data_IF_243643603635
#
_entry.id   IF_243643603635
#
_cell.length_a   1.000
_cell.length_b   1.000
_cell.length_c   1.000
_cell.angle_alpha   90.00
_cell.angle_beta   90.00
_cell.angle_gamma   90.00
#
_symmetry.space_group_name_H-M   'P 1'
#
loop_
_entity.id
_entity.type
_entity.pdbx_description
1 polymer ?
#
# COMPACT_ATOMS: atom_id res chain seq x y z
N UNK A 1 -25.65 4.93 -10.98
CA UNK A 1 -25.39 5.06 -10.20
C UNK A 1 -26.32 3.58 -9.62
N UNK A 2 -25.75 2.84 -8.84
CA UNK A 2 -26.43 1.19 -8.47
C UNK A 2 -26.32 1.37 -6.89
N UNK A 3 -27.93 0.88 -6.38
CA UNK A 3 -27.84 0.75 -4.91
C UNK A 3 -28.70 -0.42 -4.61
N UNK A 4 -28.79 -1.34 -5.26
CA UNK A 4 -28.93 -2.73 -5.29
C UNK A 4 -28.20 -4.02 -4.74
N UNK A 5 -28.50 -5.00 -4.42
CA UNK A 5 -27.73 -5.85 -4.16
C UNK A 5 -26.90 -7.08 -5.49
N UNK A 6 -25.79 -6.54 -5.70
CA UNK A 6 -25.70 -7.59 -7.24
C UNK A 6 -24.77 -8.94 -6.66
N UNK A 7 -25.68 -10.16 -6.50
CA UNK A 7 -24.63 -11.27 -6.02
C UNK A 7 -24.24 -12.02 -7.57
N UNK A 8 -23.07 -12.19 -7.93
CA UNK A 8 -22.59 -13.14 -9.27
C UNK A 8 -22.83 -14.27 -8.38
N UNK A 9 -22.80 -15.25 -8.16
CA UNK A 9 -22.83 -16.47 -7.77
C UNK A 9 -21.96 -17.39 -7.67
N UNK A 10 -20.50 -16.44 -7.34
CA UNK A 10 -19.23 -17.27 -7.52
C UNK A 10 -18.70 -17.29 -9.28
N UNK A 11 -19.51 -16.42 -10.04
CA UNK A 11 -19.64 -17.00 -11.39
C UNK A 11 -18.33 -16.49 -12.10
N UNK A 12 -17.34 -16.60 -12.95
CA UNK A 12 -16.45 -15.66 -13.60
C UNK A 12 -16.71 -14.60 -14.49
N UNK A 13 -16.44 -13.57 -14.59
CA UNK A 13 -16.85 -13.01 -15.35
C UNK A 13 -15.06 -12.62 -15.83
N UNK A 14 -15.08 -12.70 -17.24
CA UNK A 14 -13.84 -12.68 -18.44
C UNK A 14 -13.73 -10.99 -19.21
N UNK A 15 -12.91 -10.81 -19.50
CA UNK A 15 -12.65 -9.61 -20.69
C UNK A 15 -13.11 -8.93 -20.42
N UNK A 16 -13.78 -8.79 -19.34
CA UNK A 16 -14.74 -6.81 -19.16
C UNK A 16 -13.82 -5.77 -19.72
N UNK A 17 -14.77 -5.30 -20.49
CA UNK A 17 -14.27 -3.78 -21.39
C UNK A 17 -14.14 -2.52 -20.68
N UNK A 18 -14.97 -2.23 -19.45
CA UNK A 18 -15.39 -1.47 -18.42
C UNK A 18 -14.90 -2.13 -16.89
N UNK A 19 -15.45 -1.39 -16.03
CA UNK A 19 -15.88 -1.58 -14.81
C UNK A 19 -17.65 -1.97 -14.70
N UNK A 20 -17.87 -3.04 -13.52
CA UNK A 20 -18.73 -3.37 -13.36
C UNK A 20 -19.91 -2.51 -13.40
N UNK A 21 -19.49 -1.85 -12.22
CA UNK A 21 -20.64 -0.71 -11.74
C UNK A 21 -19.94 0.79 -11.95
N UNK A 22 -20.32 1.80 -12.76
CA UNK A 22 -19.79 2.92 -12.20
C UNK A 22 -19.88 3.84 -10.56
N UNK A 23 -20.56 4.18 -10.63
CA UNK A 23 -21.25 4.23 -9.15
C UNK A 23 -21.77 3.16 -8.01
N UNK A 24 -20.91 3.07 -7.17
CA UNK A 24 -21.75 2.02 -5.96
C UNK A 24 -22.26 3.02 -4.94
N UNK A 25 -23.37 2.99 -4.84
CA UNK A 25 -24.43 3.64 -3.25
C UNK A 25 -25.06 3.71 -2.33
N UNK A 26 -25.87 4.06 -1.94
CA UNK A 26 -27.14 3.39 -1.23
C UNK A 26 -27.30 2.12 -0.45
N UNK A 27 -26.12 1.96 0.44
CA UNK A 27 -26.04 0.67 0.83
C UNK A 27 -26.24 -0.85 -0.09
N UNK A 28 -25.62 -0.04 -1.23
CA UNK A 28 -25.21 -1.26 -2.66
C UNK A 28 -24.25 -1.91 -2.24
N UNK A 29 -24.55 -3.49 -2.89
CA UNK A 29 -23.43 -4.78 -2.64
C UNK A 29 -23.07 -4.52 -3.70
N UNK A 30 -22.38 -5.42 -3.80
CA UNK A 30 -21.07 -6.45 -5.21
C UNK A 30 -20.75 -7.65 -4.47
N UNK A 31 -21.39 -8.56 -4.68
CA UNK A 31 -20.47 -9.87 -3.72
C UNK A 31 -20.25 -10.84 -5.13
N UNK A 32 -19.60 -12.04 -4.32
CA UNK A 32 -19.35 -13.10 -4.98
C UNK A 32 -18.76 -13.48 -6.47
N UNK A 33 -17.96 -12.88 -6.53
CA UNK A 33 -17.56 -12.53 -7.97
C UNK A 33 -15.85 -12.76 -8.23
N UNK A 34 -15.80 -13.97 -8.85
CA UNK A 34 -14.48 -13.84 -9.78
C UNK A 34 -14.31 -13.31 -11.01
N UNK A 35 -13.37 -12.52 -11.05
CA UNK A 35 -13.07 -11.65 -12.22
C UNK A 35 -11.58 -12.02 -12.69
N UNK A 36 -11.80 -13.19 -14.00
CA UNK A 36 -10.27 -13.28 -14.87
C UNK A 36 -9.97 -12.08 -15.81
N UNK A 37 -8.58 -12.49 -16.36
CA UNK A 37 -8.55 -11.87 -17.36
C UNK A 37 -8.45 -10.57 -17.90
N UNK A 38 -8.92 -9.54 -16.62
CA UNK A 38 -9.73 -8.55 -16.73
C UNK A 38 -8.63 -8.02 -17.52
N UNK A 39 -9.00 -7.24 -18.45
CA UNK A 39 -7.93 -6.38 -19.36
C UNK A 39 -8.12 -4.70 -19.87
N UNK A 40 -8.37 -3.85 -18.76
CA UNK A 40 -8.87 -2.17 -18.90
C UNK A 40 -7.59 -1.97 -19.55
N UNK A 41 -6.37 -1.63 -20.17
CA UNK A 41 -5.38 -0.94 -20.51
C UNK A 41 -6.03 -0.06 -21.70
N UNK A 42 -6.88 -0.48 -22.61
CA UNK A 42 -7.15 0.52 -23.59
C UNK A 42 -8.68 1.30 -22.71
N UNK A 43 -9.31 0.80 -22.00
CA UNK A 43 -10.65 1.50 -21.27
C UNK A 43 -10.52 2.48 -20.76
N UNK A 44 -11.58 3.44 -20.89
CA UNK A 44 -11.49 4.69 -20.28
C UNK A 44 -12.19 4.85 -19.11
N UNK A 45 -12.51 3.71 -18.50
CA UNK A 45 -13.40 3.31 -17.38
C UNK A 45 -12.53 1.93 -16.60
N UNK A 46 -11.18 2.21 -15.62
CA UNK A 46 -10.78 1.57 -14.56
C UNK A 46 -11.51 1.36 -13.28
N UNK A 47 -12.08 0.56 -12.81
CA UNK A 47 -11.18 -0.34 -12.01
C UNK A 47 -12.17 -1.66 -12.25
N UNK A 48 -12.11 -2.99 -12.12
CA UNK A 48 -13.27 -4.08 -12.48
C UNK A 48 -14.89 -4.23 -11.59
N UNK A 49 -14.59 -3.75 -10.36
CA UNK A 49 -15.84 -3.52 -10.05
C UNK A 49 -16.52 -2.11 -9.56
N UNK A 50 -16.11 -1.62 -9.23
CA UNK A 50 -16.77 -0.43 -9.02
C UNK A 50 -15.94 1.20 -9.27
N UNK A 51 -16.26 2.14 -10.10
CA UNK A 51 -15.01 3.19 -10.16
C UNK A 51 -15.43 4.37 -8.92
N UNK A 52 -16.89 4.21 -8.61
CA UNK A 52 -16.62 5.14 -7.06
C UNK A 52 -17.89 4.13 -6.00
N UNK A 53 -17.16 4.32 -5.42
CA UNK A 53 -18.10 3.79 -3.34
C UNK A 53 -18.60 5.10 -2.86
N UNK A 54 -19.75 4.76 -2.67
CA UNK A 54 -20.29 5.81 -1.33
C UNK A 54 -21.17 5.15 -0.22
N UNK A 55 -22.03 6.14 0.38
CA UNK A 55 -22.85 5.64 1.16
C UNK A 55 -23.34 4.36 1.83
N UNK A 56 -22.35 4.07 2.75
CA UNK A 56 -22.57 2.65 3.28
C UNK A 56 -22.30 1.44 2.02
N UNK A 57 -22.06 1.71 0.74
CA UNK A 57 -21.85 0.84 -0.11
C UNK A 57 -20.82 -0.43 0.55
N UNK A 58 -21.00 -1.83 -0.14
CA UNK A 58 -20.03 -3.07 0.83
C UNK A 58 -20.10 -3.88 -0.78
N UNK A 59 -18.79 -3.94 -0.79
CA UNK A 59 -17.68 -4.81 -2.01
C UNK A 59 -17.29 -5.93 -1.17
N UNK A 60 -17.62 -7.22 -1.29
CA UNK A 60 -17.12 -8.59 -0.28
C UNK A 60 -16.96 -9.70 -1.31
N UNK A 61 -16.43 -10.81 -0.88
CA UNK A 61 -15.75 -11.64 -1.48
C UNK A 61 -15.53 -11.62 -3.24
N UNK A 62 -14.67 -11.01 -3.83
CA UNK A 62 -14.34 -10.49 -4.96
C UNK A 62 -13.04 -11.30 -5.06
N UNK A 63 -12.90 -11.95 -6.12
CA UNK A 63 -11.19 -12.58 -6.69
C UNK A 63 -10.53 -11.90 -8.07
N UNK A 64 -9.53 -11.36 -8.02
CA UNK A 64 -9.37 -11.05 -9.15
C UNK A 64 -7.84 -11.63 -10.11
N UNK A 65 -8.40 -11.94 -10.73
CA UNK A 65 -7.07 -13.10 -11.12
C UNK A 65 -6.50 -13.13 -12.80
N UNK A 66 -5.69 -13.55 -12.96
CA UNK A 66 -4.45 -12.84 -14.18
C UNK A 66 -4.98 -11.46 -15.25
N UNK A 67 -5.22 -10.99 -14.74
CA UNK A 67 -6.18 -9.24 -15.20
C UNK A 67 -4.75 -8.16 -15.20
N UNK A 68 -4.92 -7.36 -15.91
CA UNK A 68 -3.98 -6.18 -16.68
C UNK A 68 -5.09 -4.86 -16.29
N UNK A 69 -3.98 -3.81 -15.38
CA UNK A 69 -5.31 -2.43 -15.37
C UNK A 69 -4.01 -1.44 -15.58
N UNK A 70 -4.66 -0.29 -16.46
CA UNK A 70 -3.41 0.75 -16.71
C UNK A 70 -3.84 1.12 -16.15
N UNK A 71 -4.11 2.41 -15.37
CA UNK A 71 -4.70 3.98 -15.11
C UNK A 71 -4.27 5.25 -15.84
N UNK A 72 -5.47 5.25 -16.74
CA UNK A 72 -5.56 6.14 -17.51
C UNK A 72 -5.60 7.74 -16.27
N UNK A 73 -5.12 8.54 -16.53
CA UNK A 73 -5.30 9.77 -15.48
C UNK A 73 -6.91 10.27 -15.22
N UNK A 74 -7.66 9.38 -14.30
CA UNK A 74 -9.16 9.41 -14.42
C UNK A 74 -9.61 10.94 -13.85
N UNK A 75 -9.35 11.45 -14.21
CA UNK A 75 -9.88 12.77 -14.62
C UNK A 75 -11.61 13.09 -13.83
N UNK A 76 -11.98 12.90 -12.50
CA UNK A 76 -12.69 13.62 -12.14
C UNK A 76 -12.97 14.99 -12.17
N UNK A 77 -13.79 15.55 -13.34
CA UNK A 77 -13.93 17.05 -13.03
C UNK A 77 -15.04 17.47 -12.27
N UNK A 78 -14.03 18.58 -11.30
CA UNK A 78 -14.82 19.21 -10.07
C UNK A 78 -14.17 18.99 -9.30
N UNK A 79 -13.08 18.37 -8.42
CA UNK A 79 -12.76 18.22 -7.38
C UNK A 79 -11.40 17.52 -6.71
N UNK A 80 -10.88 18.43 -7.37
CA UNK A 80 -8.98 18.26 -7.17
C UNK A 80 -7.87 17.46 -7.88
N UNK A 81 -6.67 18.14 -8.74
CA UNK A 81 -6.68 17.61 -9.61
C UNK A 81 -5.51 16.33 -9.40
N UNK A 82 -6.67 15.37 -8.27
CA UNK A 82 -5.37 13.98 -8.47
C UNK A 82 -6.18 12.65 -9.24
N UNK A 83 -5.15 12.23 -10.20
CA UNK A 83 -5.63 10.83 -10.73
C UNK A 83 -5.59 9.37 -9.87
N UNK A 84 -6.43 8.95 -10.05
CA UNK A 84 -6.58 7.09 -9.05
C UNK A 84 -6.64 5.98 -9.58
N UNK A 85 -6.34 5.27 -9.07
CA UNK A 85 -6.78 3.38 -9.59
C UNK A 85 -6.55 2.73 -8.47
N UNK A 86 -7.33 1.22 -8.44
CA UNK A 86 -7.48 0.47 -8.40
C UNK A 86 -7.86 -1.33 -8.95
N UNK A 87 -7.62 -2.22 -8.76
CA UNK A 87 -8.46 -3.44 -9.53
C UNK A 87 -9.53 -3.34 -9.06
N UNK A 88 -10.43 -3.64 -7.96
CA UNK A 88 -11.69 -3.13 -7.16
C UNK A 88 -11.98 -1.97 -7.18
N UNK A 89 -11.69 -0.96 -7.13
CA UNK A 89 -12.45 0.13 -6.94
C UNK A 89 -11.15 1.42 -7.19
N UNK A 90 -11.52 2.91 -8.06
CA UNK A 90 -10.81 3.75 -8.26
C UNK A 90 -10.67 4.82 -6.33
N UNK A 91 -11.98 4.89 -6.07
CA UNK A 91 -12.66 5.69 -4.68
C UNK A 91 -13.60 5.23 -3.76
N UNK A 92 -13.07 5.71 -2.32
CA UNK A 92 -14.46 5.26 -1.56
C UNK A 92 -14.41 6.69 -1.43
N UNK A 93 -15.93 7.32 -0.97
CA UNK A 93 -16.28 8.63 -0.70
C UNK A 93 -17.74 8.23 0.42
N UNK A 94 -17.15 7.92 1.71
CA UNK A 94 -18.11 7.42 2.74
C UNK A 94 -17.99 6.38 3.61
N UNK A 95 -18.46 6.30 4.16
CA UNK A 95 -18.36 4.78 5.30
C UNK A 95 -18.76 3.78 4.57
N UNK A 96 -17.83 3.06 3.73
CA UNK A 96 -17.89 1.98 2.78
C UNK A 96 -16.97 0.74 2.54
N UNK A 97 -17.42 -0.18 2.67
CA UNK A 97 -16.27 -1.40 2.79
C UNK A 97 -16.00 -2.19 1.62
N UNK A 98 -14.68 -2.78 1.84
CA UNK A 98 -14.23 -3.94 1.33
C UNK A 98 -13.61 -5.24 2.50
N UNK A 99 -14.57 -6.36 2.20
CA UNK A 99 -14.49 -7.29 2.76
C UNK A 99 -14.37 -8.68 2.01
N UNK A 100 -12.93 -9.70 2.33
CA UNK A 100 -12.83 -10.69 1.69
C UNK A 100 -12.42 -10.51 -0.24
N UNK A 101 -11.65 -9.47 -0.27
CA UNK A 101 -10.96 -9.24 -1.28
C UNK A 101 -9.58 -10.17 -1.51
N UNK A 102 -9.24 -10.96 -2.84
CA UNK A 102 -8.17 -11.74 -3.33
C UNK A 102 -7.91 -11.36 -4.71
N UNK A 103 -6.25 -11.01 -4.54
CA UNK A 103 -5.90 -9.97 -6.08
C UNK A 103 -4.82 -10.97 -6.03
N UNK A 104 -4.61 -11.77 -7.35
CA UNK A 104 -3.28 -12.58 -8.07
C UNK A 104 -3.06 -12.43 -9.07
N UNK A 105 -1.67 -12.86 -9.61
CA UNK A 105 -1.04 -13.01 -10.53
C UNK A 105 -1.13 -11.83 -11.71
N UNK A 106 -1.56 -10.32 -11.42
CA UNK A 106 -1.99 -9.59 -11.74
C UNK A 106 -0.96 -8.17 -12.19
N UNK A 107 -1.44 -7.44 -12.98
CA UNK A 107 -0.46 -6.15 -12.94
C UNK A 107 -1.26 -5.07 -13.12
N UNK A 108 -1.08 -3.87 -11.99
CA UNK A 108 -1.83 -2.42 -11.83
C UNK A 108 -0.28 -1.64 -12.45
N UNK A 109 -0.79 -0.92 -13.79
CA UNK A 109 0.26 0.15 -13.89
C UNK A 109 -0.53 1.49 -13.98
N UNK A 110 -0.24 2.03 -12.80
CA UNK A 110 -0.41 3.75 -12.38
C UNK A 110 0.16 4.72 -13.01
N UNK A 111 0.31 4.88 -14.41
CA UNK A 111 1.20 5.64 -15.09
C UNK A 111 0.86 7.13 -15.24
N UNK A 112 1.33 8.12 -14.10
CA UNK A 112 0.91 9.45 -14.73
C UNK A 112 -0.11 9.66 -13.53
N UNK A 113 -0.46 8.67 -12.85
CA UNK A 113 -1.35 8.41 -12.06
C UNK A 113 -0.83 8.74 -9.83
N UNK A 114 -1.56 9.27 -9.36
CA UNK A 114 -1.26 10.11 -8.04
C UNK A 114 -1.73 9.00 -6.98
N UNK A 115 -2.45 8.39 -7.24
CA UNK A 115 -3.16 7.39 -6.28
C UNK A 115 -2.84 5.91 -6.61
N UNK A 116 -2.26 4.90 -6.47
CA UNK A 116 -2.26 3.69 -6.68
C UNK A 116 -2.47 2.59 -5.95
N UNK A 117 -3.56 2.18 -5.66
CA UNK A 117 -3.11 0.67 -4.90
C UNK A 117 -4.15 -0.66 -5.33
N UNK A 118 -3.54 -1.54 -4.94
CA UNK A 118 -3.71 -2.78 -6.05
C UNK A 118 -5.58 -3.18 -5.34
N UNK A 119 -6.07 -2.64 -4.03
CA UNK A 119 -7.45 -2.70 -3.90
C UNK A 119 -8.20 -1.40 -4.37
N UNK A 120 -7.54 -0.42 -3.90
CA UNK A 120 -8.38 0.88 -4.07
C UNK A 120 -7.07 1.92 -4.04
N UNK A 121 -7.50 3.18 -5.34
CA UNK A 121 -6.71 4.49 -5.13
C UNK A 121 -6.42 5.38 -4.38
N UNK A 122 -7.63 5.45 -4.09
CA UNK A 122 -8.13 6.25 -2.02
C UNK A 122 -9.17 5.94 -1.43
N UNK A 123 -8.86 6.39 -0.31
CA UNK A 123 -10.09 6.02 0.68
C UNK A 123 -10.26 7.33 1.63
N UNK A 124 -11.56 7.91 1.60
CA UNK A 124 -12.02 8.78 2.56
C UNK A 124 -12.64 8.36 3.47
N UNK A 125 -12.92 8.62 4.55
CA UNK A 125 -13.51 9.21 5.72
C UNK A 125 -13.73 7.84 6.79
N UNK A 126 -14.33 8.99 7.98
CA UNK A 126 -14.34 8.21 9.29
C UNK A 126 -15.03 6.96 9.28
N UNK A 127 -15.33 5.66 9.41
CA UNK A 127 -15.76 4.82 9.28
C UNK A 127 -15.56 3.69 8.24
N UNK A 128 -15.12 3.96 6.65
CA UNK A 128 -14.33 3.08 5.67
C UNK A 128 -13.72 1.97 6.43
N UNK A 129 -13.97 0.81 6.05
CA UNK A 129 -12.45 -0.57 6.31
C UNK A 129 -12.76 -0.71 5.05
N UNK A 130 -11.26 -1.49 4.91
CA UNK A 130 -11.02 -2.65 4.30
C UNK A 130 -10.12 -3.49 4.79
N UNK A 131 -10.32 -4.98 5.28
CA UNK A 131 -10.27 -5.93 5.31
C UNK A 131 -10.56 -7.22 5.05
N UNK A 132 -9.92 -8.30 5.47
CA UNK A 132 -9.56 -9.70 4.62
C UNK A 132 -9.01 -9.70 3.06
N UNK A 133 -7.92 -9.27 3.13
CA UNK A 133 -7.33 -8.95 1.82
C UNK A 133 -6.05 -9.28 1.96
N UNK A 134 -6.11 -10.16 0.58
CA UNK A 134 -4.98 -11.73 0.20
C UNK A 134 -4.61 -10.58 -1.14
N UNK A 135 -3.52 -10.18 -1.42
CA UNK A 135 -2.47 -10.08 -2.75
C UNK A 135 -1.25 -10.79 -3.01
N UNK A 136 -1.33 -11.65 -3.74
CA UNK A 136 -0.17 -12.64 -4.21
C UNK A 136 0.30 -12.48 -5.46
N UNK A 137 1.78 -12.36 -5.98
CA UNK A 137 2.16 -12.41 -7.64
C UNK A 137 1.52 -11.61 -7.98
N UNK A 138 1.75 -10.07 -7.37
CA UNK A 138 1.18 -9.06 -8.12
C UNK A 138 2.30 -7.93 -8.44
N UNK A 139 2.28 -7.02 -9.55
CA UNK A 139 3.32 -6.02 -9.80
C UNK A 139 2.56 -4.29 -10.10
N UNK A 140 2.72 -3.73 -8.93
CA UNK A 140 1.60 -2.29 -8.44
C UNK A 140 2.87 -1.01 -8.89
N UNK A 141 2.73 -0.65 -9.93
CA UNK A 141 3.93 0.33 -10.49
C UNK A 141 3.07 1.87 -10.45
N UNK A 142 3.46 2.64 -9.97
CA UNK A 142 2.83 4.14 -10.09
C UNK A 142 4.56 5.05 -10.74
N UNK A 143 4.30 5.84 -11.52
CA UNK A 143 5.31 7.00 -11.87
C UNK A 143 4.26 8.63 -12.19
N UNK A 144 3.42 8.90 -10.96
CA UNK A 144 3.33 10.60 -10.93
C UNK A 144 4.41 11.01 -10.02
N UNK A 145 4.38 12.18 -10.28
CA UNK A 145 5.33 13.05 -9.64
C UNK A 145 5.35 12.73 -7.74
N UNK A 146 4.46 12.68 -7.40
CA UNK A 146 4.69 12.24 -6.20
C UNK A 146 3.15 11.16 -5.75
N UNK A 147 3.16 10.25 -6.92
CA UNK A 147 2.87 8.85 -6.61
C UNK A 147 2.69 8.04 -5.14
N UNK A 148 1.53 7.90 -4.71
CA UNK A 148 1.55 7.11 -3.94
C UNK A 148 0.82 5.50 -4.01
N UNK A 149 1.71 4.74 -3.43
CA UNK A 149 1.64 3.63 -4.26
C UNK A 149 1.59 3.02 -3.10
N UNK A 150 0.49 1.92 -2.90
CA UNK A 150 0.40 0.43 -1.74
C UNK A 150 -0.06 -0.30 -2.61
N UNK A 151 -0.26 -1.48 -2.02
CA UNK A 151 -0.71 -3.17 -2.21
C UNK A 151 -2.33 -3.04 -2.12
N UNK A 152 -2.65 -2.21 -0.78
CA UNK A 152 -4.16 -2.42 -0.64
C UNK A 152 -4.34 -0.91 -1.45
N UNK A 153 -3.79 0.26 -0.43
CA UNK A 153 -4.49 1.31 -1.01
C UNK A 153 -3.34 2.29 -1.54
N UNK A 154 -3.60 3.45 -2.58
CA UNK A 154 -2.90 4.15 -2.86
C UNK A 154 -2.62 6.04 -1.50
N UNK A 155 -4.14 5.92 -1.10
CA UNK A 155 -3.84 6.70 -0.32
C UNK A 155 -5.39 6.73 0.83
N UNK A 156 -4.68 6.44 2.26
CA UNK A 156 -6.06 6.10 2.87
C UNK A 156 -5.90 7.57 3.95
N UNK A 157 -6.80 8.51 4.35
CA UNK A 157 -7.74 9.49 5.00
C UNK A 157 -8.74 8.60 6.14
N UNK A 158 -8.62 8.35 7.51
CA UNK A 158 -9.48 8.27 8.66
C UNK A 158 -10.28 6.62 8.66
N UNK A 159 -9.49 5.79 7.96
CA UNK A 159 -9.80 4.25 7.57
C UNK A 159 -9.21 3.62 8.11
N UNK A 160 -9.62 2.21 8.61
CA UNK A 160 -9.06 1.04 8.97
C UNK A 160 -8.72 -0.14 8.30
N UNK A 161 -7.43 -0.06 7.75
CA UNK A 161 -7.30 -1.55 7.36
C UNK A 161 -6.87 -2.59 7.99
N UNK A 162 -7.26 -3.35 8.14
CA UNK A 162 -6.55 -5.35 8.95
C UNK A 162 -6.97 -6.12 8.15
N UNK A 163 -5.86 -7.22 8.79
CA UNK A 163 -6.01 -8.34 7.99
C UNK A 163 -5.89 -8.71 7.10
N UNK A 164 -4.58 -8.56 6.27
CA UNK A 164 -3.85 -8.17 5.33
C UNK A 164 -2.80 -9.03 5.18
N UNK A 165 -2.94 -9.45 3.91
CA UNK A 165 -1.56 -10.72 3.51
C UNK A 165 -1.15 -10.12 1.78
N UNK A 166 0.17 -10.15 1.79
CA UNK A 166 0.83 -9.57 0.86
C UNK A 166 2.02 -10.56 0.42
N UNK A 167 1.96 -11.25 -0.50
CA UNK A 167 3.03 -11.82 -0.71
C UNK A 167 3.41 -11.96 -2.21
N UNK A 168 4.81 -12.39 -2.60
CA UNK A 168 5.37 -12.35 -3.53
C UNK A 168 5.28 -11.47 -4.93
N UNK A 169 4.84 -9.86 -3.98
CA UNK A 169 4.61 -8.57 -4.37
C UNK A 169 5.82 -7.82 -5.26
N UNK A 170 5.02 -7.07 -6.16
CA UNK A 170 6.25 -5.76 -6.17
C UNK A 170 5.07 -4.44 -6.10
N UNK A 171 5.58 -3.54 -5.78
CA UNK A 171 5.22 -2.40 -5.38
C UNK A 171 5.99 -1.12 -5.38
N UNK A 172 6.19 -0.37 -6.40
CA UNK A 172 7.15 -0.02 -6.69
C UNK A 172 7.12 1.71 -7.27
N UNK A 173 7.44 2.91 -7.03
CA UNK A 173 7.35 3.97 -8.04
C UNK A 173 8.59 4.33 -9.11
N UNK A 174 8.40 5.03 -10.24
CA UNK A 174 9.75 5.32 -10.71
C UNK A 174 9.83 6.85 -10.03
N UNK A 175 10.53 7.24 -9.01
CA UNK A 175 10.91 8.81 -8.72
C UNK A 175 11.03 8.84 -7.12
N UNK A 176 11.93 9.26 -7.21
CA UNK A 176 12.66 9.49 -5.74
C UNK A 176 11.41 10.38 -4.17
N UNK A 177 10.24 11.27 -5.06
CA UNK A 177 9.28 11.93 -4.39
C UNK A 177 8.23 10.85 -3.95
N UNK A 178 7.98 9.71 -4.44
CA UNK A 178 6.71 9.26 -4.31
C UNK A 178 6.98 8.53 -2.66
N UNK A 179 5.58 7.82 -2.56
CA UNK A 179 5.44 7.24 -0.83
C UNK A 179 5.06 5.92 -1.58
N UNK A 180 5.77 5.12 -1.30
CA UNK A 180 5.48 3.52 -1.37
C UNK A 180 5.49 2.67 -0.17
N UNK A 181 4.19 1.90 0.22
CA UNK A 181 3.98 1.12 1.23
C UNK A 181 3.53 -0.25 0.68
N UNK A 182 3.81 -1.35 1.53
CA UNK A 182 3.65 -3.06 1.25
C UNK A 182 1.85 -2.80 1.03
N UNK A 183 1.05 -2.36 2.11
CA UNK A 183 -0.31 -1.62 2.25
C UNK A 183 -0.72 -0.32 1.91
N UNK A 184 0.07 0.71 2.19
CA UNK A 184 -0.26 2.14 2.06
C UNK A 184 0.49 3.19 1.23
N UNK A 185 0.52 3.51 0.68
CA UNK A 185 1.75 4.83 -0.07
C UNK A 185 1.73 5.84 1.16
N UNK A 186 0.00 6.37 1.39
CA UNK A 186 0.23 7.21 2.06
C UNK A 186 -0.86 7.38 3.09
N UNK A 187 -0.62 6.97 4.25
CA UNK A 187 -2.01 7.16 5.44
C UNK A 187 -1.94 8.33 6.63
N UNK A 188 -3.06 8.46 6.48
CA UNK A 188 -3.62 9.97 7.26
C UNK A 188 -4.43 9.83 8.46
N UNK A 189 -4.40 9.56 9.87
CA UNK A 189 -5.11 9.63 10.89
C UNK A 189 -5.78 8.19 10.92
N UNK A 190 -5.34 7.00 10.37
CA UNK A 190 -5.89 5.99 10.24
C UNK A 190 -5.73 4.98 11.10
N UNK A 191 -6.06 3.51 11.08
CA UNK A 191 -5.22 2.70 11.84
C UNK A 191 -4.72 1.37 10.50
N UNK A 192 -3.64 0.82 10.43
CA UNK A 192 -3.32 -0.57 9.65
C UNK A 192 -2.92 -1.35 11.02
N UNK A 193 -3.26 -2.76 10.93
CA UNK A 193 -3.49 -3.70 12.05
C UNK A 193 -3.21 -5.07 11.25
N UNK A 194 -2.46 -6.03 11.97
CA UNK A 194 -2.26 -7.47 11.59
C UNK A 194 -2.21 -7.61 9.86
N UNK A 195 -1.26 -7.37 9.96
CA UNK A 195 -0.51 -7.22 8.40
C UNK A 195 0.83 -8.02 7.96
N UNK A 196 0.47 -8.82 7.14
CA UNK A 196 1.79 -9.74 6.54
C UNK A 196 2.02 -9.19 5.69
N UNK A 197 3.65 -8.79 4.99
CA UNK A 197 4.16 -8.21 3.89
C UNK A 197 5.29 -9.63 3.91
N UNK A 198 5.66 -10.95 3.06
CA UNK A 198 6.17 -11.51 2.71
C UNK A 198 7.17 -11.64 0.98
N UNK A 199 8.09 -11.57 0.80
CA UNK A 199 8.83 -11.90 -0.60
C UNK A 199 8.52 -11.04 -1.10
N UNK A 200 8.34 -9.96 -1.04
CA UNK A 200 7.62 -8.70 -1.99
C UNK A 200 9.60 -7.92 -1.85
N UNK A 201 8.89 -6.97 -3.05
CA UNK A 201 10.02 -5.86 -3.44
C UNK A 201 9.26 -4.48 -3.38
N UNK A 202 9.59 -3.87 -2.54
CA UNK A 202 8.90 -2.19 -2.14
C UNK A 202 9.86 -1.14 -2.55
N UNK A 203 9.78 -0.18 -3.36
CA UNK A 203 10.18 0.44 -3.67
C UNK A 203 10.10 2.27 -4.54
N UNK A 204 10.68 2.93 -3.72
CA UNK A 204 10.48 4.34 -3.97
C UNK A 204 11.17 5.39 -3.45
N UNK A 205 10.61 6.63 -3.15
CA UNK A 205 11.01 7.66 -2.38
C UNK A 205 11.55 7.39 -1.19
N UNK A 206 9.83 7.72 -0.84
CA UNK A 206 9.58 6.76 1.04
C UNK A 206 9.09 5.42 0.72
N UNK A 207 9.58 4.80 1.35
CA UNK A 207 9.33 3.64 1.30
C UNK A 207 9.52 2.42 2.87
N UNK A 208 8.21 1.91 2.83
CA UNK A 208 7.82 1.46 4.29
C UNK A 208 7.61 -0.29 3.71
N UNK A 209 7.73 -1.51 4.64
CA UNK A 209 7.76 -2.23 4.18
C UNK A 209 6.00 -2.66 4.54
N UNK A 210 5.49 -1.50 5.29
CA UNK A 210 3.75 -1.65 5.33
C UNK A 210 3.30 -0.35 4.62
N UNK A 211 4.20 1.29 5.82
CA UNK A 211 3.78 2.07 4.75
C UNK A 211 4.71 3.20 4.47
N UNK A 212 4.67 4.04 3.84
CA UNK A 212 5.15 5.00 2.85
C UNK A 212 5.91 6.30 3.55
N UNK A 213 4.73 6.54 3.75
CA UNK A 213 3.98 8.06 4.60
C UNK A 213 3.10 7.36 5.41
N UNK A 214 3.46 7.98 6.97
CA UNK A 214 2.19 7.73 8.33
C UNK A 214 1.86 9.24 8.42
N UNK A 215 1.39 9.55 8.59
CA UNK A 215 0.75 10.89 9.56
C UNK A 215 -0.40 10.58 11.16
N UNK A 216 -0.24 10.62 12.04
CA UNK A 216 -1.16 10.71 12.93
C UNK A 216 -2.07 9.38 12.75
N UNK A 217 -1.50 8.04 12.34
CA UNK A 217 -1.80 6.98 11.97
C UNK A 217 -1.34 5.85 13.39
N UNK A 218 -2.10 4.91 13.53
CA UNK A 218 -1.86 3.84 14.37
C UNK A 218 -1.21 2.49 13.58
N UNK A 219 -0.21 1.94 13.61
CA UNK A 219 0.35 0.88 12.67
C UNK A 219 0.93 -0.80 13.94
N UNK A 220 0.06 -1.72 13.73
CA UNK A 220 0.07 -2.40 14.80
C UNK A 220 0.09 -4.14 14.34
N UNK A 221 0.75 -4.85 15.29
CA UNK A 221 1.10 -6.11 14.54
C UNK A 221 1.25 -6.34 13.03
N UNK A 222 2.25 -6.12 12.67
CA UNK A 222 2.56 -6.32 11.44
C UNK A 222 4.34 -7.05 10.81
N UNK A 223 4.40 -8.00 9.92
CA UNK A 223 5.25 -8.29 10.16
C UNK A 223 5.46 -8.46 8.64
N UNK A 224 7.01 -7.69 8.23
CA UNK A 224 7.32 -7.42 6.81
C UNK A 224 9.08 -8.83 7.45
N UNK A 225 8.19 -9.73 5.99
CA UNK A 225 9.12 -11.02 6.29
C UNK A 225 10.06 -11.05 4.82
N UNK A 226 11.46 -11.22 4.24
CA UNK A 226 12.09 -11.61 3.20
C UNK A 226 11.82 -10.39 2.24
N UNK A 227 11.70 -9.52 2.64
CA UNK A 227 10.74 -8.30 1.89
C UNK A 227 12.27 -7.34 1.66
N UNK A 228 12.45 -6.96 0.45
CA UNK A 228 13.23 -5.53 0.12
C UNK A 228 12.61 -4.68 -0.11
N UNK A 229 13.25 -3.80 0.73
CA UNK A 229 12.63 -2.25 0.78
C UNK A 229 13.66 -0.98 0.34
N UNK A 230 13.47 -0.54 -0.38
CA UNK A 230 14.40 0.39 -1.05
C UNK A 230 13.92 2.01 -1.51
N UNK A 231 15.14 3.01 -1.01
CA UNK A 231 14.55 4.05 -1.39
C UNK A 231 15.60 5.00 -0.52
N UNK A 232 14.86 6.38 -0.50
CA UNK A 232 15.56 7.71 0.32
C UNK A 232 15.13 7.86 1.62
N UNK A 233 14.15 7.88 2.05
CA UNK A 233 13.37 7.71 3.19
C UNK A 233 12.77 6.26 3.80
N UNK A 234 13.15 5.27 4.28
CA UNK A 234 13.26 3.59 3.99
C UNK A 234 13.09 3.34 5.05
N UNK A 235 11.78 2.38 5.73
CA UNK A 235 11.84 1.79 6.51
C UNK A 235 11.13 0.25 7.01
N UNK A 236 11.80 -0.50 7.31
CA UNK A 236 11.50 -2.07 7.57
C UNK A 236 9.82 -2.05 7.49
N UNK A 237 9.32 -1.14 8.32
CA UNK A 237 7.59 -0.71 8.45
C UNK A 237 7.34 0.24 7.99
N UNK A 238 7.70 1.30 8.70
CA UNK A 238 6.87 2.66 7.73
C UNK A 238 8.45 3.28 7.33
N UNK A 239 8.23 4.03 6.23
CA UNK A 239 9.02 4.95 5.58
C UNK A 239 9.43 5.76 6.73
N UNK A 240 8.94 6.91 6.01
CA UNK A 240 8.86 8.27 7.12
C UNK A 240 7.09 8.49 7.67
N UNK A 241 7.23 8.97 8.98
CA UNK A 241 6.62 8.71 10.22
C UNK A 241 6.67 10.42 11.12
N UNK A 242 5.07 10.82 11.07
CA UNK A 242 4.73 12.32 12.02
C UNK A 242 3.51 11.84 12.73
N UNK A 243 4.36 12.10 13.87
CA UNK A 243 3.16 12.02 14.90
C UNK A 243 2.03 10.78 15.18
N UNK A 244 2.76 9.56 14.90
CA UNK A 244 1.76 8.01 14.94
C UNK A 244 2.41 7.07 15.45
N UNK A 245 1.87 5.71 15.63
CA UNK A 245 2.36 4.79 16.75
C UNK A 245 2.67 3.83 16.13
N UNK A 246 3.42 3.26 16.56
CA UNK A 246 3.92 1.60 15.90
C UNK A 246 4.37 0.95 17.21
N UNK A 247 3.13 -0.48 16.95
CA UNK A 247 3.35 -1.68 18.24
C UNK A 247 3.61 -2.70 17.39
N UNK A 248 3.94 -3.39 18.53
CA UNK A 248 4.28 -4.93 17.64
C UNK A 248 4.20 -5.81 16.80
N UNK A 249 5.61 -4.96 16.18
CA UNK A 249 6.11 -4.60 14.58
C UNK A 249 7.60 -5.74 14.79
N UNK A 250 7.53 -6.82 13.38
CA UNK A 250 8.41 -7.62 13.50
C UNK A 250 8.91 -7.07 11.80
N UNK A 251 10.67 -7.09 11.58
CA UNK A 251 10.97 -7.09 10.29
C UNK A 251 11.81 -8.19 10.44
N UNK A 252 11.79 -9.55 9.34
CA UNK A 252 12.83 -10.18 9.68
C UNK A 252 13.41 -10.91 8.35
N UNK A 253 14.57 -11.65 8.17
CA UNK A 253 15.01 -12.14 6.81
C UNK A 253 15.21 -11.19 5.87
N UNK A 254 15.27 -9.43 5.83
CA UNK A 254 14.94 -8.26 4.81
C UNK A 254 15.97 -7.77 4.28
N UNK A 255 15.85 -6.98 3.36
CA UNK A 255 16.77 -5.60 3.02
C UNK A 255 16.30 -4.65 2.98
N UNK A 256 16.63 -3.53 3.66
CA UNK A 256 16.57 -2.49 4.09
C UNK A 256 17.59 -1.43 3.43
N UNK A 257 17.11 -0.59 2.12
CA UNK A 257 18.42 -0.14 1.48
C UNK A 257 18.19 1.50 0.86
N UNK A 258 18.97 2.00 1.94
CA UNK A 258 18.67 3.64 1.61
C UNK A 258 19.91 4.29 0.21
N UNK A 259 19.39 4.73 -0.48
CA UNK A 259 19.88 5.19 -1.64
C UNK A 259 20.16 6.09 -2.73
N UNK A 260 20.69 7.25 -1.83
CA UNK A 260 20.82 8.56 -2.09
C UNK A 260 21.48 9.19 -1.38
N UNK A 261 21.56 10.66 -1.87
CA UNK A 261 22.68 11.56 -1.14
C UNK A 261 22.45 11.58 -0.21
N UNK A 262 21.17 11.87 0.49
CA UNK A 262 20.54 12.39 1.88
C UNK A 262 19.56 10.91 2.33
N UNK A 263 19.85 9.84 2.73
CA UNK A 263 19.19 8.78 3.17
C UNK A 263 19.37 8.84 4.79
N UNK A 264 17.88 8.05 5.03
CA UNK A 264 17.31 7.80 6.02
C UNK A 264 16.87 6.73 6.12
N UNK A 265 17.60 5.35 7.03
CA UNK A 265 17.09 4.08 6.59
C UNK A 265 17.11 3.57 8.01
N UNK A 266 16.26 2.61 8.46
CA UNK A 266 15.68 2.21 9.53
C UNK A 266 15.31 0.82 9.70
N UNK A 267 15.36 -0.10 10.19
CA UNK A 267 15.04 -1.87 11.22
C UNK A 267 13.16 -1.78 10.90
N UNK A 268 12.81 -0.74 11.62
CA UNK A 268 11.42 -0.48 11.30
C UNK A 268 11.28 0.58 10.70
N UNK A 269 11.47 1.76 11.10
CA UNK A 269 10.98 3.90 10.63
C UNK A 269 12.32 4.12 10.37
N UNK A 270 12.13 4.27 9.07
CA UNK A 270 13.27 5.03 8.66
C UNK A 270 13.60 6.62 8.65
N UNK A 271 12.50 7.60 8.89
CA UNK A 271 12.48 9.04 9.20
C UNK A 271 11.13 9.15 10.30
N UNK A 272 11.71 9.60 11.36
CA UNK A 272 10.49 9.63 12.98
C UNK A 272 10.32 11.03 12.98
N UNK A 273 8.89 11.98 13.35
CA UNK A 273 8.91 12.93 13.92
C UNK A 273 7.59 12.42 14.62
N UNK A 274 8.02 13.14 16.40
CA UNK A 274 6.99 12.87 17.30
C UNK A 274 6.22 11.20 17.52
N UNK A 275 6.99 9.93 16.89
CA UNK A 275 6.62 8.70 16.66
C UNK A 275 6.88 7.96 17.99
N UNK A 276 5.61 7.24 18.72
CA UNK A 276 6.31 6.15 19.67
C UNK A 276 6.30 5.00 18.34
N UNK A 277 7.07 4.19 18.86
CA UNK A 277 7.47 2.77 18.81
C UNK A 277 7.24 2.07 19.76
N UNK A 278 6.84 0.68 20.24
CA UNK A 278 6.75 0.04 21.11
C UNK A 278 6.81 -1.64 20.65
N UNK A 279 7.77 -2.31 21.12
CA UNK A 279 7.56 -4.06 20.75
C UNK A 279 8.09 -4.33 19.39
N UNK A 280 8.96 -3.93 18.76
CA UNK A 280 9.85 -3.75 17.36
C UNK A 280 10.93 -4.68 17.51
N UNK A 281 10.62 -5.65 16.51
CA UNK A 281 11.93 -6.47 16.41
C UNK A 281 12.04 -6.56 15.36
N UNK A 282 13.81 -6.48 15.42
CA UNK A 282 14.60 -6.88 13.51
C UNK A 282 15.78 -7.80 14.01
N UNK A 283 15.31 -8.63 12.98
CA UNK A 283 16.05 -9.79 13.43
C UNK A 283 16.50 -10.64 11.61
N UNK A 284 17.84 -11.03 11.29
CA UNK A 284 18.52 -11.63 10.55
C UNK A 284 18.25 -10.40 9.40
N UNK A 285 18.22 -9.51 9.65
CA UNK A 285 18.25 -7.92 8.35
C UNK A 285 19.24 -7.83 7.90
N UNK A 286 19.48 -7.16 6.78
CA UNK A 286 20.28 -6.22 6.34
C UNK A 286 20.00 -5.10 6.01
N UNK A 287 20.42 -3.81 6.36
CA UNK A 287 20.28 -2.62 6.43
C UNK A 287 21.64 -1.99 5.75
N UNK A 288 21.44 -1.35 4.69
CA UNK A 288 21.97 -0.37 4.23
C UNK A 288 21.99 0.69 3.53
N UNK A 289 22.97 1.73 3.86
CA UNK A 289 22.99 3.22 3.12
C UNK A 289 24.42 2.96 1.98
N UNK A 290 24.55 4.61 1.20
CA UNK A 290 25.31 4.74 0.46
C UNK A 290 25.87 5.57 0.99
N UNK A 291 25.23 6.81 2.08
CA UNK A 291 26.03 7.63 3.05
C UNK A 291 26.08 7.24 5.15
N UNK A 292 27.54 7.69 5.46
CA UNK A 292 27.95 6.96 6.58
C UNK A 292 27.44 7.89 7.90
N UNK A 293 27.02 9.30 7.32
CA UNK A 293 26.14 10.09 8.28
C UNK A 293 24.72 10.08 8.88
N UNK A 294 24.02 8.65 7.83
CA UNK A 294 22.85 8.29 8.58
C UNK A 294 22.62 7.56 9.32
N UNK A 295 24.28 6.45 9.27
CA UNK A 295 24.22 5.23 10.46
C UNK A 295 24.56 5.61 11.41
N UNK A 296 24.97 6.71 12.02
CA UNK A 296 25.82 7.11 12.97
C UNK A 296 24.78 8.37 14.42
N UNK A 297 23.80 8.60 13.94
CA UNK A 297 23.08 9.89 14.84
C UNK A 297 21.77 9.48 15.17
N UNK A 298 21.65 8.96 16.55
CA UNK A 298 20.50 9.37 17.68
C UNK A 298 18.89 9.18 16.92
N UNK A 299 18.56 8.74 15.97
CA UNK A 299 17.53 9.25 15.71
C UNK A 299 17.16 8.61 13.54
N UNK A 300 18.36 7.78 13.47
CA UNK A 300 18.19 7.48 12.19
C UNK A 300 18.89 5.71 11.45
N UNK A 301 19.39 5.28 12.60
CA UNK A 301 19.55 4.29 12.58
C UNK A 301 19.31 2.66 13.29
N UNK A 302 18.47 2.10 13.60
CA UNK A 302 17.64 1.23 14.35
C UNK A 302 16.79 2.04 15.08
N UNK A 303 15.34 2.64 14.09
CA UNK A 303 14.32 3.57 14.72
C UNK A 303 13.57 2.49 15.40
N UNK A 304 13.61 1.98 16.70
CA UNK A 304 12.41 2.28 17.65
C UNK A 304 12.58 2.78 18.68
N UNK A 305 11.81 3.40 18.94
CA UNK A 305 11.93 4.18 20.69
C UNK A 305 10.38 2.70 21.04
N UNK A 306 10.89 2.84 22.31
CA UNK A 306 10.62 1.55 22.98
C UNK A 306 11.28 0.54 23.56
N UNK A 307 10.78 -0.95 23.40
CA UNK A 307 11.52 -2.02 23.48
C UNK A 307 11.77 -2.85 22.19
N UNK A 308 13.03 -2.49 21.79
CA UNK A 308 13.68 -2.90 20.75
C UNK A 308 14.29 -4.28 20.91
N UNK A 309 14.24 -5.52 19.73
CA UNK A 309 14.97 -6.66 19.89
C UNK A 309 15.39 -6.49 18.59
N UNK A 310 16.99 -6.36 18.23
CA UNK A 310 17.90 -6.67 17.54
C UNK A 310 18.95 -7.75 17.57
N UNK A 311 18.71 -8.76 16.57
CA UNK A 311 19.61 -9.97 16.44
C UNK A 311 19.82 -10.45 15.01
N UNK A 312 20.89 -10.49 15.16
CA UNK A 312 21.75 -11.18 14.20
C UNK A 312 21.56 -10.04 12.54
N UNK A 313 21.27 -8.72 13.14
CA UNK A 313 21.28 -7.95 12.06
C UNK A 313 22.39 -7.03 11.30
N UNK A 314 22.96 -6.80 10.36
CA UNK A 314 24.11 -6.41 9.38
C UNK A 314 23.59 -5.16 9.24
N UNK A 315 24.48 -3.92 9.95
CA UNK A 315 24.59 -2.84 9.22
C UNK A 315 26.12 -2.72 8.11
N UNK A 316 25.35 -2.17 7.11
CA UNK A 316 26.19 -1.83 6.14
C UNK A 316 26.12 -0.39 5.33
N UNK A 317 27.63 -0.06 4.96
CA UNK A 317 28.02 0.90 4.73
C UNK A 317 28.73 1.16 3.56
N UNK A 318 27.78 1.35 2.12
CA UNK A 318 28.42 0.59 0.82
C UNK A 318 29.12 2.48 0.41
N UNK A 319 30.69 2.18 0.53
CA UNK A 319 31.51 3.81 -0.03
C UNK A 319 31.08 3.58 -1.50
N UNK A 320 30.35 4.22 -2.05
CA UNK A 320 30.52 4.59 -3.87
C UNK A 320 31.59 5.67 -4.10
N UNK A 321 32.96 4.75 -4.16
CA UNK A 321 33.94 4.92 -4.51
C UNK A 321 34.30 4.65 -6.39
N UNK A 322 33.66 5.56 -7.19
CA UNK A 322 33.91 5.37 -8.38
C UNK A 322 34.08 6.97 -9.14
#
# INVERSE_FOLDING_TARGET
>A
MFTGDFNGNNETLDELPCCLIDRLSGNGIVQNINFNNVDTRNAECDPAVANTMHDESIVRFIKIENSQFKGVGSYFAGLGAYSRIGMVSNIIWGESSFDNVMIANSTLNGAGVNYVGGVVGEVYNNGSEVFNVMIVNVNITGSGWEARVGGVAGKMRSVRIKEVYIGNTIVKVAGQKGYVGGVAGDSYKGSIQNVTVIDSIISGGRAGGIVGYSKSDKVSTCHVIRTEVKGRCVGGVIGCGESSEMKNATVASSTIIADTDIPSVGGGIGYARDITAVDLTVIDTVISTTNESSLHGLSKVGGGFGNVTVRRTIFQYNDHQN
#
